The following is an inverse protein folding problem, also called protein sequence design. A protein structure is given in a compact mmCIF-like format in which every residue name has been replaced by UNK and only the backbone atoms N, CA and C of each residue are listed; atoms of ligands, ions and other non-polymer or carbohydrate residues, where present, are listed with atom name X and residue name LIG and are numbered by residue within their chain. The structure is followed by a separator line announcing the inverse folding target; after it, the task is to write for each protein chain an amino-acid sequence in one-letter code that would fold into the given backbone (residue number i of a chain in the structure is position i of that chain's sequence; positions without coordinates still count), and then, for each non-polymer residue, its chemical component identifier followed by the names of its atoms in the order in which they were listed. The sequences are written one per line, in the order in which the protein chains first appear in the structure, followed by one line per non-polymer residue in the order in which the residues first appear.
data_IF_732469511205
#
_entry.id   IF_732469511205
#
_cell.length_a   1.000
_cell.length_b   1.000
_cell.length_c   1.000
_cell.angle_alpha   90.00
_cell.angle_beta   90.00
_cell.angle_gamma   90.00
#
_symmetry.space_group_name_H-M   'P 1'
#
loop_
_entity.id
_entity.type
_entity.pdbx_description
1 polymer ?
#
# COMPACT_ATOMS: atom_id res chain seq x y z
N UNK A 1 45.91 -33.24 37.42
CA UNK A 1 45.13 -32.00 37.25
C UNK A 1 45.61 -30.86 36.94
N UNK A 2 46.78 -30.30 36.40
CA UNK A 2 47.34 -29.30 36.01
C UNK A 2 47.35 -29.04 34.67
N UNK A 3 47.35 -30.80 33.71
CA UNK A 3 47.08 -30.83 32.24
C UNK A 3 45.69 -30.52 31.80
N UNK A 4 44.68 -30.52 32.45
CA UNK A 4 42.77 -30.62 32.05
C UNK A 4 42.72 -29.01 32.13
N UNK A 5 43.67 -28.56 32.35
CA UNK A 5 42.78 -26.79 32.90
C UNK A 5 43.68 -26.09 31.71
N UNK A 6 44.67 -26.78 31.12
CA UNK A 6 45.09 -25.81 30.15
C UNK A 6 44.53 -26.14 28.92
N UNK A 7 43.72 -27.29 28.68
CA UNK A 7 43.30 -28.16 27.29
C UNK A 7 42.12 -26.89 27.76
N UNK A 8 41.15 -27.02 28.27
CA UNK A 8 39.75 -26.31 28.76
C UNK A 8 40.45 -24.86 28.15
N UNK A 9 41.42 -24.01 28.89
CA UNK A 9 41.78 -22.40 28.15
C UNK A 9 42.00 -22.51 26.77
N UNK A 10 42.56 -23.51 26.20
CA UNK A 10 43.01 -23.33 24.53
C UNK A 10 42.14 -23.73 24.24
N UNK A 11 40.77 -24.31 24.07
CA UNK A 11 39.19 -24.69 23.50
C UNK A 11 38.59 -23.00 23.54
N UNK A 12 38.58 -22.88 24.45
CA UNK A 12 37.81 -21.21 24.52
C UNK A 12 38.43 -19.91 23.80
N UNK A 13 39.31 -19.96 23.72
CA UNK A 13 40.54 -19.00 23.03
C UNK A 13 40.50 -19.54 21.39
N UNK A 14 39.90 -20.52 21.35
CA UNK A 14 40.10 -21.16 19.57
C UNK A 14 38.88 -20.77 18.57
N UNK A 15 37.69 -20.64 19.58
CA UNK A 15 36.11 -19.61 19.44
C UNK A 15 36.16 -18.46 19.39
N UNK A 16 37.03 -17.97 20.09
CA UNK A 16 36.95 -16.15 20.25
C UNK A 16 37.81 -15.89 18.86
N UNK A 17 38.46 -16.31 18.07
CA UNK A 17 39.62 -15.80 16.98
C UNK A 17 38.59 -16.29 15.37
N UNK A 18 38.29 -16.93 15.90
CA UNK A 18 36.74 -17.28 14.10
C UNK A 18 35.61 -16.32 14.15
N UNK A 19 36.10 -15.48 13.15
CA UNK A 19 34.99 -14.46 13.39
C UNK A 19 33.43 -14.85 12.99
N UNK A 20 32.38 -13.67 13.42
CA UNK A 20 30.86 -14.35 13.08
C UNK A 20 30.06 -15.11 12.31
N UNK A 21 30.84 -16.28 12.58
CA UNK A 21 29.75 -17.70 12.20
C UNK A 21 28.49 -16.73 12.52
N UNK A 22 27.80 -16.39 11.26
CA UNK A 22 26.29 -16.41 11.05
C UNK A 22 25.90 -17.70 12.35
N UNK A 23 25.38 -17.05 13.06
CA UNK A 23 24.63 -18.41 13.88
C UNK A 23 23.06 -18.48 13.42
N UNK A 24 23.19 -19.70 12.27
CA UNK A 24 21.82 -19.95 11.87
C UNK A 24 21.12 -20.43 13.41
N UNK A 25 20.11 -19.90 13.81
CA UNK A 25 19.77 -20.66 15.19
C UNK A 25 18.68 -21.60 14.17
N UNK A 26 19.26 -23.00 14.22
CA UNK A 26 18.81 -24.30 14.04
C UNK A 26 17.97 -24.33 14.78
N UNK A 27 16.40 -24.37 14.97
CA UNK A 27 15.47 -24.57 15.73
C UNK A 27 15.59 -26.42 15.82
N UNK A 28 16.23 -26.67 16.95
CA UNK A 28 16.40 -27.98 17.60
C UNK A 28 14.81 -27.95 18.24
N UNK A 29 13.70 -28.85 17.36
CA UNK A 29 12.75 -29.12 17.80
C UNK A 29 12.81 -31.06 18.84
N UNK A 30 13.15 -30.44 20.39
CA UNK A 30 13.17 -31.55 21.08
C UNK A 30 11.43 -32.33 21.17
N UNK A 31 11.54 -33.88 20.75
CA UNK A 31 10.48 -34.23 21.04
C UNK A 31 10.98 -34.67 22.05
N UNK A 32 9.91 -34.01 23.23
CA UNK A 32 9.73 -35.10 24.62
C UNK A 32 8.37 -35.46 24.48
N UNK A 33 8.58 -37.10 23.75
CA UNK A 33 7.45 -38.12 24.38
C UNK A 33 6.96 -38.19 25.55
N UNK A 34 6.60 -37.79 26.32
CA UNK A 34 5.98 -37.86 27.83
C UNK A 34 4.96 -39.44 27.72
N UNK A 35 5.59 -40.66 28.30
CA UNK A 35 4.39 -41.93 28.36
C UNK A 35 3.86 -41.72 29.36
N UNK A 36 2.57 -41.34 29.43
CA UNK A 36 1.80 -41.63 30.65
C UNK A 36 0.94 -40.44 31.00
N UNK A 37 0.05 -39.21 30.61
CA UNK A 37 -1.08 -38.72 31.13
C UNK A 37 -1.18 -37.29 31.29
N UNK A 38 -0.17 -36.40 30.81
CA UNK A 38 -0.86 -34.93 30.81
C UNK A 38 -0.54 -34.19 29.25
N UNK A 39 -1.62 -34.09 28.67
CA UNK A 39 -1.45 -33.25 26.80
C UNK A 39 -0.81 -31.93 27.58
N UNK A 40 0.46 -31.96 27.24
CA UNK A 40 1.37 -30.63 27.47
C UNK A 40 0.65 -29.99 26.25
N UNK A 41 -0.03 -28.84 26.95
CA UNK A 41 -0.96 -27.70 25.51
C UNK A 41 0.45 -26.92 24.90
N UNK A 42 -0.29 -27.54 23.44
CA UNK A 42 0.84 -26.96 22.61
C UNK A 42 0.12 -25.97 21.60
N UNK A 43 0.84 -24.81 20.94
CA UNK A 43 0.64 -23.66 20.51
C UNK A 43 -0.63 -24.26 19.30
N UNK A 44 -1.32 -22.98 18.58
CA UNK A 44 -1.31 -23.77 17.44
C UNK A 44 -0.30 -23.53 16.25
N UNK A 45 -1.05 -24.00 15.31
CA UNK A 45 -0.10 -23.82 14.16
C UNK A 45 -0.58 -23.45 12.87
N UNK A 46 -0.37 -22.10 12.42
CA UNK A 46 -1.00 -21.60 10.76
C UNK A 46 -0.21 -22.43 9.46
N UNK A 47 -0.61 -23.59 9.02
CA UNK A 47 -0.94 -23.86 8.14
C UNK A 47 -0.48 -23.39 6.61
N UNK A 48 -1.05 -22.26 6.46
CA UNK A 48 -0.97 -21.67 4.94
C UNK A 48 -1.92 -20.62 5.75
N UNK A 49 -1.36 -19.41 4.87
CA UNK A 49 -2.02 -17.60 4.80
C UNK A 49 -2.23 -17.58 3.18
N UNK A 50 -2.94 -16.48 2.92
CA UNK A 50 -2.66 -16.04 1.99
C UNK A 50 -3.85 -14.21 1.89
N UNK A 51 -3.83 -13.84 0.93
CA UNK A 51 -4.42 -12.09 0.75
C UNK A 51 -5.03 -12.42 -0.51
N UNK A 52 -6.36 -11.76 -0.40
CA UNK A 52 -7.21 -11.77 -1.59
C UNK A 52 -7.87 -10.19 -1.72
N UNK A 53 -7.80 -10.23 -2.91
CA UNK A 53 -8.42 -8.76 -3.30
C UNK A 53 -9.81 -8.67 -3.05
N UNK A 54 -10.20 -7.56 -2.58
CA UNK A 54 -11.59 -7.51 -2.15
C UNK A 54 -12.21 -8.36 -0.58
N UNK A 55 -13.46 -7.96 0.23
CA UNK A 55 -14.07 -8.38 1.13
C UNK A 55 -14.48 -10.21 1.26
N UNK A 56 -14.55 -10.97 2.17
CA UNK A 56 -14.53 -12.03 2.53
C UNK A 56 -15.95 -12.41 1.78
N UNK A 57 -16.87 -11.66 2.02
CA UNK A 57 -18.11 -11.84 1.45
C UNK A 57 -18.24 -11.77 0.15
N UNK A 58 -17.30 -11.68 -0.84
CA UNK A 58 -17.07 -11.51 -2.05
C UNK A 58 -16.75 -13.21 -2.50
N UNK A 59 -15.95 -13.86 -1.90
CA UNK A 59 -15.02 -14.72 -2.47
C UNK A 59 -16.02 -16.14 -2.32
N UNK A 60 -17.32 -15.89 -1.94
CA UNK A 60 -17.83 -16.83 -2.18
C UNK A 60 -18.28 -16.93 -4.13
N UNK A 61 -17.89 -15.87 -4.73
CA UNK A 61 -17.95 -16.28 -5.88
C UNK A 61 -16.60 -16.41 -6.87
N UNK A 62 -16.50 -16.31 -7.90
CA UNK A 62 -15.57 -16.90 -9.01
C UNK A 62 -14.19 -16.34 -9.08
N UNK A 63 -14.22 -15.20 -8.63
CA UNK A 63 -13.01 -14.07 -8.30
C UNK A 63 -12.02 -13.74 -7.77
N UNK A 64 -12.02 -14.81 -6.77
CA UNK A 64 -10.88 -15.16 -5.84
C UNK A 64 -9.27 -15.81 -6.38
N UNK A 65 -8.85 -14.00 -6.82
CA UNK A 65 -7.76 -14.23 -7.45
C UNK A 65 -6.49 -13.53 -6.78
N UNK A 66 -5.60 -14.47 -6.05
CA UNK A 66 -4.51 -13.75 -5.47
C UNK A 66 -3.50 -14.78 -5.13
N UNK A 67 -2.34 -14.80 -5.66
CA UNK A 67 -1.23 -14.69 -5.11
C UNK A 67 -0.97 -14.61 -3.47
N UNK A 68 0.26 -15.29 -2.61
CA UNK A 68 1.03 -15.38 -1.71
C UNK A 68 2.27 -14.13 -2.34
N UNK A 69 2.00 -13.20 -1.49
CA UNK A 69 3.10 -12.08 -2.58
C UNK A 69 1.88 -11.28 -3.27
N UNK A 70 0.50 -11.32 -2.94
CA UNK A 70 -0.36 -10.78 -4.43
C UNK A 70 0.10 -9.12 -4.38
N UNK A 71 -0.48 -8.83 -5.95
CA UNK A 71 -0.62 -7.43 -6.29
C UNK A 71 -1.56 -6.62 -6.02
N UNK A 72 -1.40 -5.84 -5.62
CA UNK A 72 -3.33 -5.38 -5.18
C UNK A 72 -3.08 -3.96 -5.36
N UNK A 73 -3.88 -3.35 -6.41
CA UNK A 73 -4.06 -1.91 -6.97
C UNK A 73 -4.77 -1.39 -5.76
N UNK A 74 -4.26 0.25 -5.62
CA UNK A 74 -5.35 1.31 -5.01
C UNK A 74 -6.42 1.76 -6.01
N UNK A 75 -7.48 2.12 -5.16
CA UNK A 75 -8.84 2.57 -5.55
C UNK A 75 -8.43 3.71 -6.92
N UNK A 76 -7.66 4.72 -6.78
CA UNK A 76 -6.76 5.57 -7.62
C UNK A 76 -8.10 6.74 -7.48
N UNK A 77 -9.33 6.56 -6.41
CA UNK A 77 -10.29 7.52 -6.17
C UNK A 77 -10.13 8.14 -4.91
N UNK A 78 -10.04 9.90 -4.87
CA UNK A 78 -10.08 10.75 -3.78
C UNK A 78 -11.55 9.86 -2.44
N UNK A 79 -11.07 9.27 -1.41
CA UNK A 79 -12.11 9.30 -0.44
C UNK A 79 -12.61 7.66 -0.52
N UNK A 80 -12.09 6.85 -2.08
CA UNK A 80 -12.24 5.51 -1.73
C UNK A 80 -11.36 4.50 -1.32
N UNK A 81 -11.96 3.55 -0.34
CA UNK A 81 -10.69 3.02 0.14
C UNK A 81 -11.15 1.22 -0.60
N UNK A 82 -10.32 0.68 0.01
CA UNK A 82 -10.02 -0.37 -1.05
C UNK A 82 -9.81 -1.71 -0.50
N UNK A 83 -10.76 -2.32 0.30
CA UNK A 83 -11.12 -3.60 0.86
C UNK A 83 -10.33 -4.87 0.43
N UNK A 84 -9.72 -5.46 1.07
CA UNK A 84 -8.69 -6.83 0.75
C UNK A 84 -9.00 -7.83 1.96
N UNK A 85 -8.93 -9.02 1.91
CA UNK A 85 -9.06 -9.89 3.25
C UNK A 85 -7.66 -10.63 3.12
N UNK A 86 -7.29 -11.18 4.22
CA UNK A 86 -6.32 -12.04 4.78
C UNK A 86 -6.92 -13.34 5.15
N UNK A 87 -6.62 -14.87 4.95
CA UNK A 87 -7.18 -15.97 5.58
C UNK A 87 -6.11 -16.58 5.80
N UNK A 88 -6.09 -17.81 6.84
CA UNK A 88 -5.54 -18.89 7.40
C UNK A 88 -6.18 -19.96 7.71
N UNK A 89 -5.12 -20.91 7.19
CA UNK A 89 -5.36 -22.68 7.97
C UNK A 89 -5.06 -22.62 8.77
N UNK A 90 -5.76 -22.53 10.15
CA UNK A 90 -5.16 -23.32 11.83
C UNK A 90 -5.54 -24.10 11.91
N UNK A 91 -4.51 -24.90 12.99
CA UNK A 91 -4.79 -25.99 13.46
C UNK A 91 -3.80 -25.86 14.70
N UNK A 92 -4.72 -27.10 15.59
CA UNK A 92 -3.78 -27.19 17.07
C UNK A 92 -3.47 -28.02 17.53
N UNK A 93 -2.86 -28.91 17.74
CA UNK A 93 -2.08 -30.29 18.07
C UNK A 93 -3.58 -30.98 19.41
N UNK A 94 -3.77 -30.11 20.00
CA UNK A 94 -4.71 -30.77 21.66
C UNK A 94 -5.91 -30.71 20.38
N UNK A 95 -6.41 -30.19 18.84
CA UNK A 95 -7.49 -30.46 18.64
C UNK A 95 -8.17 -28.83 18.10
N UNK A 96 -8.52 -28.69 17.15
CA UNK A 96 -9.18 -27.97 16.47
C UNK A 96 -9.80 -26.74 16.82
N UNK A 97 -10.82 -27.15 18.13
CA UNK A 97 -11.88 -26.37 18.93
C UNK A 97 -10.66 -25.73 20.62
N UNK A 98 -9.71 -26.42 20.60
CA UNK A 98 -8.53 -25.33 21.33
C UNK A 98 -8.34 -23.82 20.69
N UNK A 99 -8.31 -24.14 19.20
CA UNK A 99 -8.20 -22.60 19.06
C UNK A 99 -9.20 -21.56 19.58
N UNK A 100 -8.35 -20.00 20.26
CA UNK A 100 -8.99 -19.01 20.99
C UNK A 100 -9.48 -18.56 20.10
N UNK A 101 -8.31 -17.43 19.51
CA UNK A 101 -8.30 -16.48 18.44
C UNK A 101 -7.21 -16.59 17.39
N UNK A 102 -7.99 -16.14 16.71
CA UNK A 102 -6.77 -16.01 15.37
C UNK A 102 -6.48 -14.29 14.56
N UNK A 103 -5.43 -13.94 14.29
CA UNK A 103 -5.64 -12.19 14.28
C UNK A 103 -4.71 -12.74 12.62
N UNK A 104 -4.77 -10.96 12.16
CA UNK A 104 -4.18 -10.72 10.91
C UNK A 104 -3.70 -9.69 10.69
N UNK A 105 -2.42 -9.43 11.10
CA UNK A 105 -1.54 -8.67 11.15
C UNK A 105 -1.22 -7.50 9.63
N UNK A 106 -1.19 -6.54 9.21
CA UNK A 106 -0.52 -5.67 8.33
C UNK A 106 0.32 -4.71 8.86
N UNK A 107 1.90 -4.71 8.28
CA UNK A 107 2.85 -3.64 8.57
C UNK A 107 2.76 -2.61 7.17
N UNK A 108 3.20 -1.77 7.38
CA UNK A 108 3.19 -0.87 6.61
C UNK A 108 5.33 -0.95 5.77
N UNK A 109 5.22 -0.82 4.53
CA UNK A 109 6.58 -1.38 3.64
C UNK A 109 7.89 -0.94 4.42
N UNK A 110 9.26 -1.24 5.10
CA UNK A 110 10.24 -1.20 5.77
C UNK A 110 10.42 0.15 5.34
N UNK A 111 10.71 0.61 3.77
CA UNK A 111 11.54 1.03 2.71
C UNK A 111 10.80 2.55 2.73
N UNK A 112 9.61 3.09 3.49
CA UNK A 112 8.43 3.97 3.31
C UNK A 112 8.44 4.75 4.43
N UNK A 113 8.83 5.94 4.34
CA UNK A 113 8.35 6.84 5.30
C UNK A 113 7.27 7.59 4.92
N UNK A 114 6.27 7.93 5.49
CA UNK A 114 4.98 8.79 4.99
C UNK A 114 5.71 10.30 5.46
N UNK A 115 5.50 11.11 4.60
CA UNK A 115 5.37 12.61 5.57
C UNK A 115 4.54 12.71 6.18
N UNK A 116 4.50 14.24 6.89
CA UNK A 116 3.88 14.98 7.84
C UNK A 116 2.44 14.37 7.72
N UNK A 117 1.95 14.40 9.52
CA UNK A 117 0.62 14.31 9.85
C UNK A 117 -0.41 14.56 8.86
N UNK A 118 -1.44 13.68 8.39
CA UNK A 118 -2.66 13.18 7.98
C UNK A 118 -3.26 13.27 8.48
N UNK A 119 -4.98 13.23 8.26
CA UNK A 119 -5.81 12.96 9.17
C UNK A 119 -6.49 11.92 7.99
N UNK A 120 -6.40 10.63 8.97
CA UNK A 120 -6.71 9.35 8.57
C UNK A 120 -8.44 9.43 7.99
N UNK A 121 -8.89 9.04 6.44
CA UNK A 121 -9.70 9.65 6.62
C UNK A 121 -11.03 8.46 6.98
N UNK A 122 -10.59 7.47 7.44
CA UNK A 122 -10.98 6.25 8.10
C UNK A 122 -11.77 6.91 8.99
N UNK A 123 -10.43 6.71 10.46
CA UNK A 123 -10.90 7.34 11.87
C UNK A 123 -11.27 8.24 11.56
N UNK A 124 -10.83 9.81 10.96
CA UNK A 124 -10.98 11.19 11.13
C UNK A 124 -9.71 11.91 12.45
N UNK A 125 -9.28 10.68 12.67
CA UNK A 125 -7.30 10.82 13.84
C UNK A 125 -6.35 11.49 12.72
N UNK A 126 -5.53 12.47 13.46
CA UNK A 126 -4.62 13.00 12.59
C UNK A 126 -3.46 10.96 13.15
N UNK A 127 -3.12 10.98 11.77
CA UNK A 127 -1.99 10.15 11.62
C UNK A 127 -0.72 11.22 11.77
N UNK A 128 0.11 10.37 13.16
CA UNK A 128 1.66 10.96 13.14
C UNK A 128 2.13 10.27 11.98
N UNK A 129 3.67 10.97 11.99
CA UNK A 129 4.14 10.47 10.88
C UNK A 129 4.91 8.66 11.24
N UNK A 130 4.05 8.06 10.62
CA UNK A 130 4.12 6.14 10.89
C UNK A 130 5.77 6.27 10.61
N UNK A 131 6.18 5.61 11.37
CA UNK A 131 7.84 4.89 11.28
C UNK A 131 7.75 3.59 9.97
N UNK A 132 8.54 3.35 9.38
CA UNK A 132 8.33 2.32 8.84
C UNK A 132 8.48 1.11 9.61
N UNK A 133 7.89 0.33 8.61
CA UNK A 133 7.46 -1.77 9.47
C UNK A 133 6.34 -1.30 10.69
N UNK A 134 5.75 -0.39 10.70
CA UNK A 134 5.01 -0.25 12.09
C UNK A 134 3.63 -1.30 11.72
N UNK A 135 2.73 -1.58 12.89
CA UNK A 135 1.33 -2.03 12.44
C UNK A 135 0.28 -1.04 11.61
N UNK A 136 0.18 -1.19 10.32
CA UNK A 136 -0.85 -0.43 9.82
C UNK A 136 -2.25 -1.03 10.47
N UNK A 137 -2.51 -2.29 10.25
CA UNK A 137 -3.86 -3.07 10.40
C UNK A 137 -3.86 -4.15 11.47
N UNK A 138 -4.63 -4.20 12.24
CA UNK A 138 -4.94 -5.63 12.73
C UNK A 138 -6.30 -5.94 12.79
N UNK A 139 -6.34 -7.09 11.96
CA UNK A 139 -7.94 -7.60 12.37
C UNK A 139 -7.71 -8.92 13.01
N UNK A 140 -8.99 -9.23 14.15
CA UNK A 140 -9.44 -10.44 14.43
C UNK A 140 -10.18 -11.29 13.30
N UNK A 141 -9.88 -12.48 12.90
CA UNK A 141 -10.06 -13.37 12.18
C UNK A 141 -11.89 -14.33 12.61
N UNK A 142 -12.43 -14.55 11.43
CA UNK A 142 -13.71 -15.10 11.61
C UNK A 142 -13.52 -16.53 11.14
N UNK A 143 -13.77 -17.44 11.68
CA UNK A 143 -14.01 -19.08 11.37
C UNK A 143 -14.72 -18.99 10.24
N UNK A 144 -14.89 -19.37 8.78
CA UNK A 144 -15.56 -20.20 7.92
C UNK A 144 -16.17 -21.34 8.81
N UNK A 145 -17.57 -21.62 7.60
CA UNK A 145 -18.01 -22.95 8.10
C UNK A 145 -17.28 -24.31 7.28
N UNK A 146 -17.44 -25.88 7.44
CA UNK A 146 -16.47 -26.28 6.84
C UNK A 146 -16.51 -26.29 5.45
N UNK A 147 -17.45 -26.52 4.91
CA UNK A 147 -18.08 -26.17 3.69
C UNK A 147 -17.70 -24.89 2.74
N UNK A 148 -17.96 -23.79 3.19
CA UNK A 148 -16.84 -22.92 2.67
C UNK A 148 -15.77 -22.58 3.00
N UNK A 149 -15.04 -22.95 4.08
CA UNK A 149 -13.78 -23.17 3.86
C UNK A 149 -12.90 -24.44 2.75
N UNK A 150 -13.53 -25.24 2.97
CA UNK A 150 -12.87 -26.33 1.71
C UNK A 150 -13.60 -25.84 0.27
N UNK A 151 -14.23 -25.02 0.18
CA UNK A 151 -15.03 -24.51 -1.06
C UNK A 151 -13.64 -23.51 -1.72
N UNK A 152 -13.52 -22.67 -0.57
CA UNK A 152 -12.81 -21.17 -0.61
C UNK A 152 -11.40 -21.79 -0.95
N UNK A 153 -10.49 -22.69 -0.28
CA UNK A 153 -9.29 -23.12 -0.16
C UNK A 153 -8.88 -23.87 -1.35
N UNK A 154 -9.77 -25.45 -0.96
CA UNK A 154 -9.16 -26.12 -1.99
C UNK A 154 -9.73 -26.21 -3.25
N UNK A 155 -11.01 -25.71 -3.64
CA UNK A 155 -11.65 -25.21 -5.11
C UNK A 155 -11.40 -24.35 -5.46
N UNK A 156 -11.27 -23.26 -5.26
CA UNK A 156 -11.15 -22.46 -5.70
C UNK A 156 -9.25 -21.49 -5.54
N UNK A 157 -9.14 -21.06 -4.14
CA UNK A 157 -7.96 -21.55 -4.56
C UNK A 157 -6.52 -21.99 -4.79
N UNK A 158 -6.88 -23.19 -4.85
CA UNK A 158 -6.12 -24.21 -5.40
C UNK A 158 -6.44 -24.49 -6.88
N UNK A 159 -7.57 -24.19 -7.39
CA UNK A 159 -7.10 -24.21 -8.96
C UNK A 159 -6.82 -22.72 -9.36
N UNK A 160 -6.67 -21.42 -8.71
CA UNK A 160 -5.88 -20.64 -9.56
C UNK A 160 -4.73 -21.06 -9.32
N UNK A 161 -3.76 -20.98 -11.11
CA UNK A 161 -2.51 -21.55 -10.63
C UNK A 161 -1.83 -20.24 -10.60
N UNK A 162 -2.21 -19.18 -10.72
CA UNK A 162 -1.41 -17.76 -9.61
C UNK A 162 -1.39 -17.54 -8.24
N UNK A 163 -1.89 -18.52 -7.37
CA UNK A 163 -2.67 -18.42 -6.00
C UNK A 163 -1.79 -19.35 -5.21
N UNK A 164 -0.51 -19.14 -4.86
CA UNK A 164 -0.35 -20.06 -4.15
C UNK A 164 0.01 -19.40 -2.80
N UNK A 165 -0.50 -20.20 -2.01
CA UNK A 165 -0.58 -19.59 -0.38
C UNK A 165 1.01 -19.36 0.13
N UNK A 166 1.04 -19.17 1.28
CA UNK A 166 2.67 -18.95 1.87
C UNK A 166 2.53 -20.06 2.91
N UNK A 167 2.84 -20.68 2.81
CA UNK A 167 3.04 -22.19 3.53
C UNK A 167 3.90 -22.39 4.43
N UNK A 168 2.75 -23.17 5.82
CA UNK A 168 4.35 -23.62 6.97
C UNK A 168 5.55 -24.54 6.85
N UNK A 169 6.16 -24.94 6.95
CA UNK A 169 7.02 -26.50 7.12
C UNK A 169 6.35 -27.31 6.86
N UNK A 170 6.53 -28.56 5.67
CA UNK A 170 5.91 -29.66 5.73
C UNK A 170 4.39 -29.65 5.09
N UNK A 171 3.93 -28.47 5.22
CA UNK A 171 2.31 -28.40 4.29
C UNK A 171 2.50 -28.21 3.23
N UNK A 172 1.73 -28.72 2.59
CA UNK A 172 1.09 -28.51 0.70
C UNK A 172 -0.38 -28.79 0.86
N UNK A 173 -0.66 -28.77 -0.73
CA UNK A 173 -1.93 -29.04 -0.65
C UNK A 173 -2.52 -30.30 -0.56
N UNK A 174 -1.86 -31.55 -0.71
CA UNK A 174 -1.99 -32.94 -0.44
C UNK A 174 -2.31 -32.84 0.87
N UNK A 175 -1.77 -32.72 1.70
CA UNK A 175 -1.79 -32.36 3.25
C UNK A 175 -3.01 -31.89 3.30
N UNK A 176 -3.85 -30.60 2.60
CA UNK A 176 -5.04 -30.06 3.05
C UNK A 176 -6.06 -30.37 2.72
N UNK A 177 -6.13 -30.49 1.46
CA UNK A 177 -7.05 -30.50 0.19
C UNK A 177 -7.50 -32.36 -0.21
N UNK A 178 -6.89 -33.24 0.15
CA UNK A 178 -7.06 -34.63 0.09
C UNK A 178 -8.22 -35.00 0.71
N UNK A 179 -9.32 -35.33 -0.48
CA UNK A 179 -10.43 -35.82 0.55
C UNK A 179 -10.52 -37.79 0.23
N UNK A 180 -9.32 -38.41 -0.26
CA UNK A 180 -9.10 -39.98 -0.14
C UNK A 180 -9.14 -40.08 1.10
N UNK A 181 -7.85 -39.31 1.49
CA UNK A 181 -7.34 -39.84 2.41
C UNK A 181 -6.64 -38.85 3.45
N UNK A 182 -6.47 -37.72 3.51
CA UNK A 182 -5.89 -37.18 5.07
C UNK A 182 -6.05 -35.91 5.04
N UNK A 183 -6.08 -34.99 4.35
CA UNK A 183 -6.46 -33.61 4.12
C UNK A 183 -6.66 -32.75 5.65
N UNK A 184 -6.34 -32.41 6.06
CA UNK A 184 -6.86 -31.78 7.52
C UNK A 184 -8.33 -31.25 7.29
N UNK A 185 -8.36 -29.94 6.43
CA UNK A 185 -9.70 -29.68 5.94
C UNK A 185 -10.75 -30.61 5.33
N UNK A 186 -10.49 -31.94 4.92
CA UNK A 186 -11.20 -32.45 4.50
C UNK A 186 -11.48 -33.55 5.64
N UNK A 187 -10.89 -33.67 6.37
CA UNK A 187 -11.26 -34.00 7.67
C UNK A 187 -11.37 -33.36 9.39
N UNK A 188 -11.50 -31.83 8.71
CA UNK A 188 -12.29 -31.12 9.66
C UNK A 188 -11.26 -30.80 10.88
N UNK A 189 -9.75 -31.23 10.60
CA UNK A 189 -8.99 -30.93 11.79
C UNK A 189 -8.27 -29.72 11.68
N UNK A 190 -8.36 -28.87 10.68
CA UNK A 190 -8.31 -27.73 10.88
C UNK A 190 -9.78 -26.45 10.34
N UNK A 191 -9.07 -25.09 10.87
CA UNK A 191 -10.29 -24.52 10.02
C UNK A 191 -9.50 -23.56 9.00
N UNK A 192 -10.18 -22.72 8.49
CA UNK A 192 -9.84 -21.56 7.73
C UNK A 192 -10.80 -20.42 8.77
N UNK A 193 -9.77 -19.36 8.74
CA UNK A 193 -9.78 -18.28 9.32
C UNK A 193 -9.96 -17.23 8.38
N UNK A 194 -10.77 -15.93 8.26
CA UNK A 194 -10.40 -14.91 7.71
C UNK A 194 -10.96 -13.66 7.89
N UNK A 195 -10.29 -12.25 8.10
CA UNK A 195 -11.20 -11.18 7.81
C UNK A 195 -10.85 -9.92 7.16
N UNK A 196 -11.40 -8.92 7.01
CA UNK A 196 -11.47 -7.90 5.98
C UNK A 196 -10.51 -7.21 6.25
N UNK A 197 -9.38 -6.68 6.22
CA UNK A 197 -8.33 -5.11 6.22
C UNK A 197 -8.93 -4.07 5.15
N UNK A 198 -8.95 -2.51 5.43
CA UNK A 198 -9.01 -1.56 4.41
C UNK A 198 -7.37 -0.96 4.36
N UNK A 199 -7.09 -0.89 2.86
CA UNK A 199 -6.18 0.05 2.25
C UNK A 199 -6.64 1.40 1.83
N UNK A 200 -6.23 2.29 2.13
CA UNK A 200 -6.72 3.65 1.45
C UNK A 200 -6.28 4.00 0.14
N UNK A 201 -5.96 5.42 -0.57
CA UNK A 201 -5.27 6.34 -1.32
C UNK A 201 -4.17 6.70 -0.07
N UNK A 202 -3.95 6.95 0.79
CA UNK A 202 -3.47 7.57 1.68
C UNK A 202 -2.42 6.31 2.04
N UNK A 203 -2.70 5.71 2.54
CA UNK A 203 -1.64 4.24 2.56
C UNK A 203 -0.33 4.16 1.59
N UNK A 204 0.67 4.08 1.52
CA UNK A 204 1.70 4.42 0.49
C UNK A 204 1.83 2.71 -0.27
N UNK A 205 1.86 3.18 -1.52
CA UNK A 205 2.70 1.91 -2.07
C UNK A 205 3.89 1.23 -1.70
N UNK A 206 4.05 -0.17 -2.01
CA UNK A 206 5.00 -0.91 -1.47
C UNK A 206 4.92 -2.29 -1.21
N UNK A 207 5.87 -2.50 -0.66
CA UNK A 207 5.60 -4.10 0.28
C UNK A 207 6.06 -4.31 1.83
N UNK A 208 3.92 -4.68 1.84
CA UNK A 208 3.57 -4.79 3.19
C UNK A 208 3.73 -6.28 3.78
N UNK A 209 4.38 -6.21 4.88
CA UNK A 209 4.37 -7.26 5.95
C UNK A 209 2.85 -7.96 6.59
N UNK A 210 2.71 -9.18 6.02
CA UNK A 210 1.50 -9.95 6.28
C UNK A 210 1.96 -10.40 7.30
N UNK A 211 1.04 -11.19 8.42
CA UNK A 211 1.14 -12.12 9.54
C UNK A 211 -0.06 -12.70 9.89
N UNK A 212 -0.36 -13.90 10.06
CA UNK A 212 -1.45 -14.55 10.22
C UNK A 212 -0.77 -15.29 11.52
N UNK A 213 -1.57 -15.47 13.06
CA UNK A 213 -1.17 -15.63 14.00
C UNK A 213 -2.51 -16.15 14.64
N UNK A 214 -2.11 -17.00 15.77
CA UNK A 214 -3.28 -17.31 16.86
C UNK A 214 -2.73 -17.83 18.33
N UNK A 215 -3.89 -18.01 18.87
CA UNK A 215 -3.97 -18.22 20.41
C UNK A 215 -4.86 -19.63 20.33
N UNK A 216 -4.60 -20.55 21.31
CA UNK A 216 -5.23 -21.25 22.26
C UNK A 216 -5.80 -20.58 22.88
N UNK A 217 -6.66 -21.80 23.92
CA UNK A 217 -7.45 -21.82 25.07
C UNK A 217 -6.80 -21.35 26.71
N UNK A 218 -5.57 -22.01 26.29
CA UNK A 218 -4.74 -21.64 27.28
C UNK A 218 -3.45 -20.63 26.94
N UNK A 219 -3.58 -19.79 25.74
CA UNK A 219 -3.26 -18.31 26.02
C UNK A 219 -1.66 -18.65 25.08
N UNK A 220 -1.56 -19.69 24.98
CA UNK A 220 -0.22 -20.28 23.84
C UNK A 220 -0.18 -19.38 22.66
N UNK A 221 0.81 -18.64 21.99
CA UNK A 221 0.44 -17.91 20.57
C UNK A 221 1.64 -18.59 19.76
N UNK A 222 0.65 -19.29 18.69
CA UNK A 222 1.26 -19.75 17.46
C UNK A 222 2.74 -19.01 16.96
N UNK A 223 3.36 -19.43 16.65
CA UNK A 223 4.68 -19.05 15.60
C UNK A 223 3.72 -18.27 14.18
N UNK A 224 4.04 -16.89 14.28
CA UNK A 224 3.52 -16.51 12.81
C UNK A 224 3.69 -16.71 11.61
N UNK A 225 3.23 -17.42 10.73
CA UNK A 225 3.11 -17.31 9.10
C UNK A 225 3.02 -16.17 8.89
N UNK A 226 4.40 -15.45 7.76
CA UNK A 226 4.36 -14.24 7.12
C UNK A 226 4.66 -14.51 6.12
N UNK A 227 4.60 -13.05 5.20
CA UNK A 227 4.87 -12.88 3.78
C UNK A 227 4.61 -11.37 3.43
N UNK A 228 5.10 -11.13 2.31
CA UNK A 228 5.17 -9.80 1.58
C UNK A 228 3.84 -9.38 0.48
N UNK A 229 2.95 -8.55 0.96
CA UNK A 229 2.09 -8.38 -0.08
C UNK A 229 2.09 -7.13 -0.75
N UNK A 230 2.45 -6.73 -2.59
CA UNK A 230 2.74 -6.15 -3.19
C UNK A 230 1.74 -4.76 -3.26
N UNK A 231 1.36 -3.49 -2.43
CA UNK A 231 0.60 -2.56 -2.65
C UNK A 231 0.97 -1.63 -3.91
N UNK A 232 0.43 -1.70 -4.86
CA UNK A 232 1.20 -1.22 -6.23
C UNK A 232 0.78 0.09 -6.28
N UNK A 233 1.70 0.91 -7.06
CA UNK A 233 1.65 2.37 -7.11
C UNK A 233 1.08 2.98 -7.82
N UNK A 234 0.04 3.32 -7.32
CA UNK A 234 -0.90 4.12 -8.47
C UNK A 234 -0.87 5.96 -8.68
N UNK A 235 -0.50 6.45 -9.33
CA UNK A 235 -0.82 7.60 -9.20
C UNK A 235 -1.99 8.61 -10.11
N UNK A 236 -2.74 9.35 -9.24
CA UNK A 236 -4.48 9.87 -9.19
C UNK A 236 -4.12 11.07 -8.50
N UNK A 237 -5.39 12.15 -9.46
CA UNK A 237 -5.09 13.18 -8.72
C UNK A 237 -6.50 13.88 -9.20
N UNK A 238 -7.37 14.67 -8.49
CA UNK A 238 -8.54 15.17 -8.62
C UNK A 238 -8.39 17.15 -8.36
N UNK A 239 -9.05 17.84 -9.43
CA UNK A 239 -9.07 19.16 -9.07
C UNK A 239 -10.41 19.77 -8.94
N UNK A 240 -10.59 20.58 -8.05
CA UNK A 240 -12.02 21.82 -8.25
C UNK A 240 -12.51 22.94 -8.99
N UNK A 241 -11.51 22.80 -10.57
CA UNK A 241 -11.91 23.88 -11.53
C UNK A 241 -11.96 22.85 -12.54
N UNK A 242 -12.62 23.97 -13.56
CA UNK A 242 -12.95 23.29 -15.33
C UNK A 242 -11.86 24.55 -16.02
N UNK A 243 -12.22 25.63 -15.23
CA UNK A 243 -11.29 26.73 -16.62
C UNK A 243 -10.86 27.56 -15.76
N UNK A 244 -9.46 28.24 -16.13
CA UNK A 244 -8.92 29.35 -15.41
C UNK A 244 -9.22 30.70 -16.63
N UNK A 245 -9.96 31.86 -15.76
CA UNK A 245 -10.11 33.17 -16.24
C UNK A 245 -8.67 34.10 -16.07
N UNK A 246 -8.25 34.43 -16.49
CA UNK A 246 -6.96 35.27 -17.00
C UNK A 246 -8.00 36.82 -17.00
N UNK A 247 -8.67 37.37 -17.25
CA UNK A 247 -9.39 38.72 -17.24
C UNK A 247 -8.77 38.95 -18.38
N UNK A 248 -8.45 40.40 -18.25
CA UNK A 248 -8.37 41.26 -19.10
C UNK A 248 -6.49 41.66 -18.69
N UNK A 249 -5.69 40.99 -19.80
CA UNK A 249 -4.01 40.77 -19.93
C UNK A 249 -3.89 42.62 -20.53
N UNK A 250 -2.64 42.98 -19.66
CA UNK A 250 -2.39 44.52 -20.31
C UNK A 250 -0.82 43.47 -21.00
N UNK A 251 -0.32 43.88 -21.89
CA UNK A 251 0.67 43.48 -22.92
C UNK A 251 2.06 43.61 -22.21
N UNK A 252 3.34 42.42 -22.49
CA UNK A 252 3.84 42.62 -21.57
C UNK A 252 3.96 42.45 -20.19
N UNK A 253 2.83 42.07 -19.61
CA UNK A 253 2.77 42.62 -17.56
C UNK A 253 2.36 41.20 -17.23
N UNK A 254 2.68 40.31 -16.83
CA UNK A 254 2.16 38.85 -16.22
C UNK A 254 0.73 39.72 -15.34
N UNK A 255 -0.41 38.44 -15.80
CA UNK A 255 -1.42 38.43 -15.22
C UNK A 255 -1.77 37.44 -14.33
N UNK A 256 -1.90 37.01 -13.20
CA UNK A 256 -1.42 36.03 -12.45
C UNK A 256 -2.92 35.72 -11.54
N UNK A 257 -3.50 34.37 -11.72
CA UNK A 257 -4.58 33.75 -10.94
C UNK A 257 -4.07 33.08 -9.59
N UNK A 258 -4.22 33.68 -8.77
CA UNK A 258 -4.40 32.47 -7.42
C UNK A 258 -4.60 31.62 -7.12
N UNK A 259 -4.36 30.83 -6.82
CA UNK A 259 -5.05 29.19 -6.48
C UNK A 259 -5.76 29.78 -4.90
N UNK A 260 -6.12 28.26 -4.26
CA UNK A 260 -6.17 28.35 -2.65
C UNK A 260 -6.15 27.46 -2.36
N UNK A 261 -6.36 27.17 -1.02
CA UNK A 261 -6.38 25.74 -0.45
C UNK A 261 -7.50 25.02 0.02
N UNK A 262 -8.78 25.91 -0.54
CA UNK A 262 -9.73 25.16 0.23
C UNK A 262 -10.66 24.73 -1.42
N UNK A 263 -10.62 23.26 -0.68
CA UNK A 263 -11.60 22.16 -1.63
C UNK A 263 -13.20 23.05 -1.89
N UNK A 264 -13.46 22.72 -3.40
CA UNK A 264 -14.91 24.07 -3.52
C UNK A 264 -15.36 22.71 -3.92
N UNK A 265 -16.22 22.56 -3.09
CA UNK A 265 -17.30 21.39 -2.88
C UNK A 265 -18.60 21.40 -4.86
N UNK A 266 -17.92 22.86 -5.46
CA UNK A 266 -18.57 23.22 -6.47
C UNK A 266 -17.31 23.35 -7.69
N UNK A 267 -17.52 22.79 -8.68
CA UNK A 267 -16.74 22.98 -9.32
C UNK A 267 -16.81 24.64 -10.21
N UNK A 268 -15.48 25.14 -10.13
CA UNK A 268 -15.25 26.43 -10.73
C UNK A 268 -15.73 27.49 -10.04
N UNK A 269 -16.02 27.71 -8.63
CA UNK A 269 -16.60 28.85 -8.00
C UNK A 269 -15.75 29.40 -7.16
N UNK A 270 -14.69 28.70 -6.82
CA UNK A 270 -13.12 29.55 -6.08
C UNK A 270 -11.71 29.20 -7.05
N UNK A 271 -10.81 30.01 -6.77
CA UNK A 271 -9.26 29.40 -7.01
C UNK A 271 -9.15 27.94 -7.16
N UNK A 272 -8.18 27.67 -7.70
CA UNK A 272 -7.86 25.92 -8.27
C UNK A 272 -7.06 25.85 -7.42
N UNK A 273 -7.51 24.61 -7.06
CA UNK A 273 -6.94 23.51 -5.73
C UNK A 273 -6.40 21.86 -6.66
N UNK A 274 -5.78 21.24 -6.12
CA UNK A 274 -5.64 20.15 -6.51
C UNK A 274 -5.08 18.80 -5.60
N UNK A 275 -5.88 17.98 -5.78
CA UNK A 275 -5.43 16.77 -4.62
C UNK A 275 -4.87 15.38 -4.87
N UNK A 276 -4.05 15.05 -4.27
CA UNK A 276 -3.13 13.71 -4.46
C UNK A 276 -3.94 12.60 -4.32
N UNK A 277 -4.86 11.79 -4.98
CA UNK A 277 -5.57 10.63 -4.81
C UNK A 277 -5.31 9.35 -5.35
N UNK A 278 -3.98 9.18 -5.36
CA UNK A 278 -2.93 8.36 -5.60
C UNK A 278 -2.38 8.05 -4.21
N UNK A 279 -1.51 7.08 -4.03
CA UNK A 279 -0.79 5.96 -3.34
C UNK A 279 0.82 6.37 -3.49
N UNK A 280 1.06 7.48 -4.27
CA UNK A 280 2.43 7.59 -3.98
C UNK A 280 2.53 8.93 -4.51
N UNK A 281 3.36 9.85 -3.91
CA UNK A 281 3.46 11.11 -4.38
C UNK A 281 3.42 11.36 -5.78
N UNK A 282 2.97 13.05 -5.84
CA UNK A 282 2.40 13.16 -6.92
C UNK A 282 2.97 14.51 -7.55
N UNK A 283 3.95 14.42 -8.71
CA UNK A 283 4.16 15.93 -9.37
C UNK A 283 3.60 16.50 -10.63
N UNK A 284 3.08 17.57 -10.40
CA UNK A 284 1.69 18.08 -11.17
C UNK A 284 2.47 18.27 -12.70
N UNK A 285 2.02 17.91 -13.76
CA UNK A 285 2.55 18.55 -14.83
C UNK A 285 1.55 19.50 -15.51
N UNK A 286 1.77 20.37 -16.10
CA UNK A 286 0.48 21.78 -17.12
C UNK A 286 1.23 21.80 -18.07
N UNK A 287 0.36 22.06 -19.19
CA UNK A 287 0.51 22.25 -20.78
C UNK A 287 -0.88 23.15 -21.07
N UNK A 288 -0.47 24.19 -21.85
CA UNK A 288 -1.55 25.00 -22.62
C UNK A 288 -1.04 24.92 -23.87
N UNK A 289 -2.26 25.55 -24.67
CA UNK A 289 -1.63 25.80 -25.60
C UNK A 289 -2.06 27.53 -26.54
N UNK A 290 -1.64 28.49 -27.50
CA UNK A 290 -1.28 29.39 -27.37
C UNK A 290 -2.46 30.09 -27.28
N UNK A 291 -3.70 30.03 -27.53
CA UNK A 291 -4.82 30.64 -27.32
C UNK A 291 -5.09 31.20 -28.86
N UNK A 292 -4.49 30.77 -29.80
CA UNK A 292 -4.45 31.66 -30.92
C UNK A 292 -3.71 32.90 -31.01
N UNK A 293 -3.13 33.17 -29.87
CA UNK A 293 -2.33 34.47 -30.09
C UNK A 293 -0.88 34.33 -30.52
N UNK A 294 -1.22 34.03 -31.66
CA UNK A 294 0.17 33.99 -33.23
C UNK A 294 0.05 34.85 -34.32
N UNK A 295 1.20 35.17 -34.61
CA UNK A 295 0.67 35.46 -36.39
C UNK A 295 0.89 34.12 -37.00
N UNK A 296 0.54 35.02 -38.65
CA UNK A 296 0.13 33.83 -39.66
C UNK A 296 1.25 32.86 -39.77
N UNK A 297 2.51 33.43 -39.24
CA UNK A 297 3.92 31.92 -39.36
C UNK A 297 4.00 31.50 -38.08
N UNK A 298 3.23 31.36 -37.21
CA UNK A 298 3.39 30.59 -36.56
C UNK A 298 4.17 31.17 -35.34
N UNK A 299 4.71 32.01 -34.97
CA UNK A 299 5.34 32.61 -33.98
C UNK A 299 4.20 33.10 -32.42
N UNK A 300 4.76 32.72 -31.69
CA UNK A 300 3.45 32.86 -30.46
C UNK A 300 4.04 34.12 -29.62
N UNK A 301 3.05 34.66 -28.98
CA UNK A 301 3.41 35.60 -27.99
C UNK A 301 2.95 35.65 -26.69
N UNK A 302 2.60 34.33 -26.19
CA UNK A 302 2.26 34.14 -24.95
C UNK A 302 3.02 32.87 -24.60
N UNK A 303 3.70 33.12 -23.00
CA UNK A 303 4.20 32.90 -21.97
C UNK A 303 3.43 32.71 -21.01
N UNK A 304 3.50 31.28 -20.33
CA UNK A 304 2.71 30.89 -18.90
C UNK A 304 3.66 30.74 -17.91
N UNK A 305 3.06 30.58 -17.02
CA UNK A 305 3.48 29.93 -15.48
C UNK A 305 3.04 29.04 -14.84
N UNK A 306 3.15 28.69 -13.73
CA UNK A 306 1.97 28.23 -12.87
C UNK A 306 2.83 27.43 -11.77
N UNK A 307 2.87 27.20 -10.29
CA UNK A 307 3.15 26.86 -9.84
C UNK A 307 2.36 25.64 -8.77
N UNK A 308 2.31 25.17 -8.23
CA UNK A 308 1.38 24.05 -6.83
C UNK A 308 2.49 24.78 -5.42
N UNK A 309 1.63 24.73 -4.20
CA UNK A 309 1.75 24.89 -3.18
C UNK A 309 2.05 27.30 -2.59
N UNK A 310 2.78 27.18 -3.72
CA UNK A 310 3.20 29.05 -3.81
C UNK A 310 3.51 29.40 -4.53
N UNK A 311 2.66 30.76 -5.18
CA UNK A 311 2.87 31.61 -5.94
C UNK A 311 4.86 32.31 -6.01
N UNK A 312 5.60 31.95 -5.25
CA UNK A 312 6.89 31.53 -5.20
C UNK A 312 7.57 31.50 -5.72
N UNK A 313 7.19 30.20 -6.26
CA UNK A 313 7.79 28.68 -6.83
C UNK A 313 7.28 28.71 -8.42
N UNK A 314 7.11 30.02 -8.84
CA UNK A 314 6.54 29.16 -10.60
C UNK A 314 7.35 28.95 -11.57
N UNK A 315 7.28 27.83 -12.20
CA UNK A 315 7.91 27.60 -13.89
C UNK A 315 7.03 28.08 -14.64
N UNK A 316 8.34 28.79 -15.52
CA UNK A 316 7.41 29.48 -16.59
C UNK A 316 7.85 28.10 -17.73
N UNK A 317 7.04 28.23 -18.82
CA UNK A 317 7.25 27.45 -19.84
C UNK A 317 6.44 28.30 -21.07
N UNK A 318 6.00 27.53 -22.23
CA UNK A 318 6.03 28.60 -23.75
C UNK A 318 4.20 27.14 -23.94
N UNK A 319 3.51 27.86 -25.18
CA UNK A 319 2.69 27.18 -25.37
C UNK A 319 3.16 25.98 -25.71
N UNK A 320 2.10 24.78 -25.77
CA UNK A 320 2.29 23.60 -26.79
C UNK A 320 3.40 22.21 -25.46
N UNK A 321 4.28 23.31 -24.56
CA UNK A 321 5.06 22.88 -24.26
C UNK A 321 4.37 22.10 -22.81
N UNK A 322 4.86 20.53 -21.91
CA UNK A 322 4.86 20.24 -20.88
C UNK A 322 5.58 20.75 -20.10
N UNK A 323 5.03 21.40 -18.86
CA UNK A 323 5.90 21.28 -17.89
C UNK A 323 5.47 21.10 -16.77
N UNK A 324 6.68 20.23 -16.18
CA UNK A 324 6.26 19.18 -14.76
C UNK A 324 6.84 20.38 -13.68
N UNK A 325 6.07 20.75 -12.97
CA UNK A 325 5.80 21.44 -11.71
C UNK A 325 7.01 20.84 -10.47
N UNK A 326 8.10 21.74 -9.82
CA UNK A 326 9.15 21.45 -9.18
C UNK A 326 8.27 20.93 -8.05
N UNK A 327 7.20 21.22 -7.25
CA UNK A 327 6.81 20.66 -6.10
C UNK A 327 5.53 19.75 -6.44
N UNK A 328 5.87 18.88 -4.89
CA UNK A 328 5.38 17.90 -5.13
C UNK A 328 3.99 17.49 -4.00
N UNK A 329 3.10 17.03 -4.38
CA UNK A 329 2.02 16.74 -3.51
C UNK A 329 2.62 15.58 -2.41
N UNK A 330 2.20 15.72 -1.31
CA UNK A 330 2.40 14.44 -0.19
C UNK A 330 1.06 13.66 -0.44
N UNK A 331 0.82 12.07 -0.09
CA UNK A 331 -0.21 11.33 0.49
C UNK A 331 -1.64 11.96 0.62
N UNK A 332 -2.79 11.78 -0.16
CA UNK A 332 -3.81 13.09 0.52
C UNK A 332 -3.44 14.53 0.32
N UNK A 333 -2.48 15.16 0.30
CA UNK A 333 -2.60 16.36 0.21
C UNK A 333 -3.10 16.95 -1.04
N UNK A 334 -3.65 18.00 -0.65
CA UNK A 334 -4.46 18.86 -1.33
C UNK A 334 -4.00 20.57 -1.27
N UNK A 335 -3.40 21.42 -1.96
CA UNK A 335 -3.01 22.24 -2.47
C UNK A 335 -3.34 23.32 -3.76
N UNK A 336 -2.88 24.98 -3.08
CA UNK A 336 -3.68 25.50 -4.35
C UNK A 336 -2.72 25.48 -5.81
N UNK A 337 -3.10 25.72 -6.55
CA UNK A 337 -2.85 25.79 -8.21
C UNK A 337 -2.33 27.18 -8.39
N UNK A 338 -1.51 27.90 -8.86
CA UNK A 338 -1.22 29.37 -9.59
C UNK A 338 -1.23 29.03 -10.65
N UNK A 339 -1.53 30.23 -11.45
CA UNK A 339 -1.63 30.40 -13.14
C UNK A 339 -1.21 31.66 -13.45
N UNK A 340 -0.10 31.89 -14.33
CA UNK A 340 -0.05 33.11 -14.85
C UNK A 340 -0.02 33.10 -16.30
N UNK A 341 0.14 33.93 -17.46
CA UNK A 341 -0.33 34.79 -18.46
C UNK A 341 0.47 35.76 -18.57
N UNK A 342 1.42 36.10 -19.84
CA UNK A 342 2.29 36.89 -20.66
C UNK A 342 1.97 37.09 -21.85
N UNK A 343 1.22 38.11 -22.44
CA UNK A 343 1.71 37.77 -23.59
C UNK A 343 2.21 39.51 -24.01
N UNK A 344 3.63 39.23 -24.35
CA UNK A 344 4.28 40.06 -24.97
C UNK A 344 3.77 41.21 -26.55
N UNK A 345 2.63 40.48 -27.16
CA UNK A 345 2.18 41.02 -28.32
C UNK A 345 0.93 40.62 -28.52
N UNK A 346 -0.08 41.56 -29.12
CA UNK A 346 -1.31 40.90 -29.75
C UNK A 346 -1.30 41.19 -31.34
N UNK A 347 -1.35 40.11 -32.08
CA UNK A 347 -1.19 40.60 -33.45
C UNK A 347 -2.55 41.45 -34.32
N UNK A 348 -2.61 42.39 -34.87
CA UNK A 348 -2.94 43.62 -34.82
C UNK A 348 -4.63 42.97 -35.86
N UNK A 349 -4.52 41.90 -36.48
CA UNK A 349 -6.09 41.16 -36.93
C UNK A 349 -6.56 40.40 -35.95
N UNK A 350 -6.11 40.59 -34.41
CA UNK A 350 -7.07 39.61 -33.50
C UNK A 350 -7.94 40.20 -32.64
N UNK A 351 -9.10 40.04 -32.29
CA UNK A 351 -9.73 40.73 -31.86
C UNK A 351 -10.82 39.53 -30.74
N UNK A 352 -10.41 39.73 -29.23
CA UNK A 352 -10.97 38.68 -28.06
C UNK A 352 -12.08 38.66 -28.35
N UNK A 353 -12.42 37.66 -27.25
CA UNK A 353 -11.63 36.91 -26.31
C UNK A 353 -11.35 35.79 -27.00
N UNK A 354 -10.21 35.50 -26.17
CA UNK A 354 -9.20 34.41 -26.58
C UNK A 354 -9.43 33.69 -25.47
N UNK A 355 -9.17 32.24 -26.30
CA UNK A 355 -9.98 31.22 -25.79
C UNK A 355 -8.63 29.56 -25.75
N UNK A 356 -8.40 28.74 -24.96
CA UNK A 356 -7.57 27.91 -25.06
C UNK A 356 -7.51 26.86 -24.11
N UNK A 357 -7.13 25.77 -24.16
CA UNK A 357 -7.37 24.34 -23.97
C UNK A 357 -5.61 24.18 -22.85
N UNK A 358 -6.01 23.91 -21.63
CA UNK A 358 -4.98 23.46 -20.22
C UNK A 358 -5.20 21.69 -20.52
N UNK A 359 -4.26 21.62 -20.24
CA UNK A 359 -4.09 19.70 -19.93
C UNK A 359 -3.11 19.45 -18.63
N UNK A 360 -3.69 19.31 -17.77
CA UNK A 360 -2.72 18.75 -16.75
C UNK A 360 -2.60 17.31 -16.24
N UNK A 361 -1.46 16.93 -16.06
CA UNK A 361 -0.85 15.46 -15.85
C UNK A 361 -0.02 15.09 -14.46
N UNK A 362 -0.19 13.94 -14.24
CA UNK A 362 0.00 13.60 -12.93
C UNK A 362 1.18 12.07 -12.79
N UNK A 363 2.82 12.89 -12.03
CA UNK A 363 3.32 11.69 -12.28
C UNK A 363 3.74 11.05 -11.38
N UNK A 364 3.89 10.22 -10.89
CA UNK A 364 5.11 9.45 -9.31
C UNK A 364 6.09 10.54 -9.19
N UNK A 365 6.16 10.85 -8.29
CA UNK A 365 7.37 11.31 -7.21
C UNK A 365 8.37 10.00 -6.65
N UNK A 366 9.78 10.10 -6.44
CA UNK A 366 10.18 9.76 -5.44
C UNK A 366 9.67 9.21 -4.35
N UNK A 367 9.46 8.87 -3.54
CA UNK A 367 8.79 8.63 -1.81
C UNK A 367 10.32 9.14 -1.45
N UNK A 368 10.00 9.24 0.26
CA UNK A 368 11.29 9.25 1.07
C UNK A 368 11.36 8.36 1.31
N UNK A 369 12.65 7.38 1.56
CA UNK A 369 13.10 6.42 1.87
C UNK A 369 12.95 6.29 3.25
N UNK A 370 12.58 5.01 4.01
CA UNK A 370 13.23 5.27 5.20
C UNK A 370 14.64 5.16 5.60
N UNK A 371 15.54 5.95 5.75
CA UNK A 371 16.89 5.63 6.30
C UNK A 371 16.95 4.84 7.47
N UNK A 372 17.53 3.20 6.79
CA UNK A 372 18.46 2.54 8.20
C UNK A 372 19.17 2.94 9.08
#
# INVERSE_FOLDING_TARGET
MKTLKKFVALMTLASLVLGPASALAETVITKLEQDGGSTQDSAPVIIAKWEMDGPVASLTGTDAATTAGSQMAASGQCGVHKTMSICGIVTDPNGKDDIKNVYGDVYYPDAVRLGNSHVDPITGNLREVQECGEMVRECTMTKLTATNAFDLFCNKIRNNNNNLPTWAANYNYANVCDTTNEGVLAKETAYVYCCDFTLSYEDPNGLYTVKVWGTDTSDYNSVPLENKMNYLATTAFDIDFTNIDYGKVKTGVWQEVPGNTTWATTVGVNGASVKNCGNTRLQMGVQQNDMGIKDPDGTSYVQYKAAVSSATNYQTYGPGVLKWLNDTLDLSEMNEMDFGVNVSKFPQQLQGPFTGTMELSGKSSTHHVCQL
#
